data_IF_980044029855
#
_entry.id   IF_980044029855
#
_cell.length_a   1.000
_cell.length_b   1.000
_cell.length_c   1.000
_cell.angle_alpha   90.00
_cell.angle_beta   90.00
_cell.angle_gamma   90.00
#
_symmetry.space_group_name_H-M   'P 1'
#
loop_
_entity.id
_entity.type
_entity.pdbx_description
1 polymer ?
#
# COMPACT_ATOMS: atom_id res chain seq x y z
N UNK A 1 -12.81 -4.77 16.78
CA UNK A 1 -12.00 -4.68 16.01
C UNK A 1 -12.62 -5.17 14.65
N UNK A 2 -13.08 -4.36 13.73
CA UNK A 2 -12.98 -4.71 12.42
C UNK A 2 -12.84 -6.20 11.80
N UNK A 3 -13.75 -6.98 11.16
CA UNK A 3 -13.03 -7.58 10.74
C UNK A 3 -13.46 -7.53 8.97
N UNK A 4 -12.39 -7.69 8.24
CA UNK A 4 -12.48 -7.50 6.52
C UNK A 4 -12.43 -9.03 5.76
N UNK A 5 -13.08 -9.15 5.30
CA UNK A 5 -13.75 -10.44 4.18
C UNK A 5 -13.81 -10.11 2.59
N UNK A 6 -13.06 -10.38 2.10
CA UNK A 6 -13.02 -9.97 0.54
C UNK A 6 -14.45 -11.10 -0.06
N UNK A 7 -15.32 -10.97 -0.86
CA UNK A 7 -16.13 -11.49 -0.88
C UNK A 7 -16.51 -11.34 -2.36
N UNK A 8 -16.29 -10.72 -3.15
CA UNK A 8 -15.91 -10.51 -4.34
C UNK A 8 -14.80 -9.76 -5.65
N UNK A 9 -14.44 -9.97 -6.58
CA UNK A 9 -14.06 -8.87 -7.20
C UNK A 9 -14.40 -8.62 -8.57
N UNK A 10 -14.56 -7.39 -8.96
CA UNK A 10 -15.11 -7.00 -10.71
C UNK A 10 -14.16 -6.36 -11.28
N UNK A 11 -13.94 -6.68 -12.49
CA UNK A 11 -13.55 -5.82 -13.60
C UNK A 11 -14.33 -4.71 -13.87
N UNK A 12 -14.21 -3.14 -13.43
CA UNK A 12 -15.00 -2.12 -14.30
C UNK A 12 -14.45 -0.84 -15.29
N UNK A 13 -14.75 -0.92 -16.24
CA UNK A 13 -14.33 -0.52 -17.60
C UNK A 13 -14.92 0.91 -17.66
N UNK A 14 -14.48 1.99 -17.70
CA UNK A 14 -15.20 3.61 -17.60
C UNK A 14 -14.15 4.24 -19.02
N UNK A 15 -14.68 4.82 -19.75
CA UNK A 15 -14.14 5.08 -20.64
C UNK A 15 -12.71 4.72 -20.80
N UNK A 16 -11.73 5.17 -21.16
CA UNK A 16 -10.70 4.49 -21.67
C UNK A 16 -9.52 3.68 -20.70
N UNK A 17 -10.14 3.63 -19.48
CA UNK A 17 -9.66 3.25 -18.05
C UNK A 17 -10.35 1.87 -17.76
N UNK A 18 -9.62 1.13 -17.28
CA UNK A 18 -9.78 0.01 -16.71
C UNK A 18 -9.75 -0.10 -15.16
N UNK A 19 -10.46 -0.45 -14.81
CA UNK A 19 -10.48 -0.82 -12.53
C UNK A 19 -10.92 -1.77 -12.15
N UNK A 20 -10.19 -2.25 -11.00
CA UNK A 20 -10.54 -3.44 -10.13
C UNK A 20 -11.51 -2.78 -9.14
N UNK A 21 -12.53 -3.78 -8.53
CA UNK A 21 -13.82 -2.89 -7.24
C UNK A 21 -13.50 -4.49 -7.04
N UNK A 22 -12.73 -4.20 -5.55
CA UNK A 22 -12.70 -4.94 -5.01
C UNK A 22 -13.86 -5.24 -3.21
N UNK A 23 -14.97 -6.28 -3.13
CA UNK A 23 -15.69 -6.15 -2.48
C UNK A 23 -15.80 -6.77 -1.21
N UNK A 24 -15.77 -5.91 -0.07
CA UNK A 24 -15.45 -6.20 0.96
C UNK A 24 -16.25 -6.01 2.06
N UNK A 25 -17.09 -7.64 2.40
CA UNK A 25 -17.52 -7.32 3.69
C UNK A 25 -16.80 -7.32 5.22
N UNK A 26 -17.46 -5.85 5.80
CA UNK A 26 -17.04 -5.18 7.21
C UNK A 26 -18.19 -5.82 8.28
N UNK A 27 -17.41 -6.62 9.29
CA UNK A 27 -18.03 -6.83 10.49
C UNK A 27 -17.49 -6.08 11.77
N UNK A 28 -18.31 -4.89 12.46
CA UNK A 28 -18.13 -3.74 13.11
C UNK A 28 -18.10 -4.89 14.50
N UNK A 29 -17.62 -3.97 15.52
CA UNK A 29 -17.88 -4.92 16.71
C UNK A 29 -19.66 -5.50 17.36
N UNK A 30 -20.05 -4.40 16.96
CA UNK A 30 -21.49 -4.44 17.41
C UNK A 30 -22.02 -5.65 16.51
N UNK A 31 -21.38 -6.54 15.80
CA UNK A 31 -21.93 -7.18 14.95
C UNK A 31 -22.50 -7.15 13.51
N UNK A 32 -22.70 -5.65 13.43
CA UNK A 32 -22.87 -4.96 12.10
C UNK A 32 -22.41 -5.26 10.86
N UNK A 33 -22.90 -5.85 9.53
CA UNK A 33 -22.27 -6.14 8.87
C UNK A 33 -22.52 -5.33 7.47
N UNK A 34 -21.59 -4.51 7.03
CA UNK A 34 -21.93 -4.24 6.07
C UNK A 34 -21.00 -3.97 4.68
N UNK A 35 -21.19 -4.05 3.32
CA UNK A 35 -20.67 -4.18 2.27
C UNK A 35 -19.74 -2.35 1.89
N UNK A 36 -18.72 -2.72 1.48
CA UNK A 36 -17.87 -2.02 0.88
C UNK A 36 -16.92 -2.36 -0.50
N UNK A 37 -16.66 -1.38 -1.52
CA UNK A 37 -16.14 -1.82 -2.44
C UNK A 37 -14.82 -0.46 -2.27
N UNK A 38 -13.92 -1.49 -2.40
CA UNK A 38 -12.40 -0.37 -2.87
C UNK A 38 -11.79 -0.21 -4.14
N UNK A 39 -12.10 0.49 -4.35
CA UNK A 39 -12.00 0.38 -5.84
C UNK A 39 -10.02 0.99 -6.31
N UNK A 40 -9.46 0.47 -7.37
CA UNK A 40 -7.98 0.55 -7.68
C UNK A 40 -7.79 0.36 -9.31
N UNK A 41 -7.27 1.58 -9.74
CA UNK A 41 -6.98 1.39 -11.35
C UNK A 41 -6.35 -0.07 -11.53
N UNK A 42 -6.36 -1.02 -12.62
CA UNK A 42 -5.96 -1.82 -13.36
C UNK A 42 -4.80 -2.60 -13.13
N UNK A 43 -3.94 -0.85 -13.67
CA UNK A 43 -2.39 -0.98 -13.12
C UNK A 43 -1.71 -0.90 -12.15
N UNK A 44 -2.32 -1.03 -11.26
CA UNK A 44 -2.00 -0.89 -10.02
C UNK A 44 -0.60 -1.44 -9.17
N UNK A 45 -1.26 -2.83 -9.59
CA UNK A 45 0.22 -3.59 -9.01
C UNK A 45 1.32 -3.47 -10.28
N UNK A 46 1.34 -2.71 -11.27
CA UNK A 46 2.59 -2.38 -11.69
C UNK A 46 3.20 -1.44 -11.39
N UNK A 47 2.24 -0.45 -11.09
CA UNK A 47 2.92 0.83 -9.73
C UNK A 47 3.30 0.51 -8.54
N UNK A 48 2.66 -0.25 -7.48
CA UNK A 48 3.66 -1.53 -6.07
C UNK A 48 4.85 -2.06 -7.15
N UNK A 49 5.07 -2.76 -7.76
CA UNK A 49 6.45 -3.26 -8.10
C UNK A 49 7.42 -1.65 -8.78
N UNK A 50 6.90 -0.94 -9.24
CA UNK A 50 7.64 -0.21 -9.78
C UNK A 50 8.28 0.89 -8.09
N UNK A 51 7.37 1.13 -7.54
CA UNK A 51 7.62 2.35 -6.40
C UNK A 51 8.05 1.48 -5.62
N UNK A 52 7.83 -0.04 -5.08
CA UNK A 52 8.65 -0.53 -3.83
C UNK A 52 10.06 -1.53 -4.47
N UNK A 53 9.93 -2.12 -5.69
CA UNK A 53 11.19 -2.64 -6.77
C UNK A 53 10.84 -4.28 -6.04
N UNK A 54 9.24 -4.25 -5.39
CA UNK A 54 8.58 -5.97 -5.98
C UNK A 54 8.75 -6.45 -6.93
N UNK A 55 9.01 -7.27 -6.96
CA UNK A 55 9.18 -8.68 -8.05
C UNK A 55 8.04 -8.69 -8.67
N UNK A 56 7.19 -8.42 -9.84
CA UNK A 56 6.90 -8.21 -10.47
C UNK A 56 5.76 -9.82 -10.88
N UNK A 57 6.60 -10.66 -10.62
CA UNK A 57 6.09 -12.41 -10.40
C UNK A 57 5.56 -12.27 -8.86
N UNK A 58 5.74 -11.97 -8.06
CA UNK A 58 5.34 -11.65 -6.46
C UNK A 58 4.28 -11.18 -6.57
N UNK A 59 3.01 -11.28 -7.04
CA UNK A 59 2.10 -10.89 -6.82
C UNK A 59 0.82 -11.07 -5.87
N UNK A 60 1.17 -11.80 -5.08
CA UNK A 60 0.90 -12.34 -3.76
C UNK A 60 1.49 -11.40 -3.22
N UNK A 61 2.64 -10.43 -2.73
CA UNK A 61 3.05 -9.25 -2.17
C UNK A 61 1.97 -8.43 -2.32
N UNK A 62 2.60 -8.01 -3.86
CA UNK A 62 1.53 -6.86 -4.58
C UNK A 62 0.32 -6.51 -4.13
N UNK A 63 -0.67 -7.60 -3.70
CA UNK A 63 -2.07 -7.54 -3.47
C UNK A 63 -2.06 -7.13 -2.16
N UNK A 64 -0.91 -7.84 -1.36
CA UNK A 64 -0.88 -7.62 0.02
C UNK A 64 -0.40 -6.08 0.55
N UNK A 65 0.03 -5.36 -0.02
CA UNK A 65 0.08 -3.53 -0.12
C UNK A 65 -0.91 -3.27 -0.31
N UNK A 66 -1.65 -3.53 -2.10
CA UNK A 66 -2.59 -2.76 -2.29
C UNK A 66 -3.92 -2.96 -1.50
N UNK A 67 -3.94 -4.04 -1.39
CA UNK A 67 -5.31 -4.10 -0.20
C UNK A 67 -5.38 -3.96 1.21
N UNK A 68 -4.43 -4.20 1.48
CA UNK A 68 -3.92 -3.71 3.31
C UNK A 68 -3.90 -1.61 3.06
N UNK A 69 -3.05 -1.10 2.31
CA UNK A 69 -2.64 0.63 2.13
C UNK A 69 -3.56 1.22 2.69
N UNK A 70 -5.27 1.27 2.64
CA UNK A 70 -6.23 2.32 2.60
C UNK A 70 -6.42 1.62 3.88
N UNK A 71 -6.17 0.67 4.84
CA UNK A 71 -6.29 0.85 5.93
C UNK A 71 -5.27 0.86 7.09
N UNK A 72 -4.05 1.32 6.58
CA UNK A 72 -2.91 1.96 7.54
C UNK A 72 -3.57 3.42 8.43
N UNK A 73 -3.31 3.29 9.66
CA UNK A 73 -3.37 4.36 10.18
C UNK A 73 -2.44 5.25 9.97
N UNK A 74 -2.91 6.42 10.90
CA UNK A 74 -1.84 7.80 11.13
C UNK A 74 -0.83 6.89 11.88
N UNK A 75 -0.67 6.56 12.57
CA UNK A 75 0.38 5.85 13.61
C UNK A 75 1.20 4.70 12.54
N UNK A 76 0.52 3.81 11.59
CA UNK A 76 1.18 3.34 10.70
C UNK A 76 2.06 3.76 10.03
N UNK A 77 1.90 4.92 9.10
CA UNK A 77 2.16 6.00 8.61
C UNK A 77 3.21 7.04 9.21
N UNK A 78 2.84 7.10 10.51
CA UNK A 78 4.18 7.88 10.93
C UNK A 78 5.70 6.55 11.29
N UNK A 79 5.46 5.97 11.40
CA UNK A 79 6.49 4.60 11.63
C UNK A 79 7.61 4.15 10.33
N UNK A 80 8.50 4.25 10.60
CA UNK A 80 9.72 3.68 9.98
C UNK A 80 9.94 4.75 8.79
N UNK A 81 10.22 4.39 7.03
CA UNK A 81 10.81 4.98 6.12
C UNK A 81 9.67 4.82 5.17
N UNK A 82 9.55 6.21 4.65
CA UNK A 82 8.27 5.98 3.70
C UNK A 82 8.98 6.17 2.38
N UNK A 83 8.53 6.08 1.27
CA UNK A 83 9.06 5.85 -0.32
C UNK A 83 10.22 7.10 -0.87
N UNK A 84 9.35 8.23 -0.01
CA UNK A 84 10.26 9.30 -0.50
C UNK A 84 11.62 10.15 0.14
N UNK A 85 11.58 9.36 1.58
CA UNK A 85 12.59 9.72 2.62
C UNK A 85 13.06 8.65 3.26
N UNK A 86 13.16 7.17 2.40
CA UNK A 86 14.21 6.11 2.33
C UNK A 86 15.85 6.44 2.10
N UNK A 87 17.02 5.90 2.61
CA UNK A 87 17.88 6.36 2.00
C UNK A 87 17.62 5.51 0.19
N UNK A 88 17.56 4.43 0.41
CA UNK A 88 17.03 3.37 -0.78
C UNK A 88 15.81 2.61 -0.66
N UNK A 89 15.39 2.38 -1.90
CA UNK A 89 14.02 1.72 -2.32
C UNK A 89 13.82 0.39 -1.33
N UNK A 90 14.54 -0.48 -1.12
CA UNK A 90 14.84 -1.99 -0.21
C UNK A 90 14.49 -1.50 1.60
N UNK A 91 14.74 -0.18 1.67
CA UNK A 91 14.62 0.61 2.91
C UNK A 91 13.07 0.58 2.85
N UNK A 92 12.44 1.62 2.13
CA UNK A 92 11.28 1.41 1.73
C UNK A 92 10.58 0.28 1.60
N UNK A 93 11.10 -0.46 0.92
CA UNK A 93 9.79 -1.50 0.67
C UNK A 93 10.07 -2.17 1.92
N UNK A 94 10.69 -2.76 2.44
CA UNK A 94 10.85 -3.58 3.77
C UNK A 94 9.77 -3.07 5.54
N UNK A 95 9.93 -1.19 5.24
CA UNK A 95 9.04 -0.61 6.05
C UNK A 95 7.62 -0.39 5.30
N UNK A 96 7.69 -0.72 4.39
CA UNK A 96 5.63 -0.74 3.99
C UNK A 96 5.01 -1.68 3.72
N UNK A 97 5.86 -3.05 3.67
CA UNK A 97 5.67 -4.38 3.55
C UNK A 97 4.99 -4.77 5.00
N UNK A 98 5.95 -4.28 6.06
CA UNK A 98 5.72 -4.18 7.39
C UNK A 98 4.39 -3.84 8.34
N UNK A 99 4.26 -2.47 7.59
CA UNK A 99 3.16 -1.65 7.42
C UNK A 99 2.01 -2.26 7.13
N UNK A 100 2.09 -3.01 5.97
CA UNK A 100 0.76 -3.50 5.42
C UNK A 100 0.79 -4.78 6.00
N UNK A 101 1.30 -5.48 6.49
CA UNK A 101 1.55 -6.55 7.07
C UNK A 101 1.08 -6.59 8.85
N UNK A 102 0.95 -5.10 9.42
CA UNK A 102 0.44 -5.08 10.78
C UNK A 102 -1.54 -4.74 10.12
N UNK A 103 -1.33 -4.21 9.36
CA UNK A 103 -2.78 -3.71 9.15
C UNK A 103 -3.62 -4.64 8.83
N UNK A 104 -3.21 -5.91 8.13
CA UNK A 104 -3.93 -7.09 7.60
C UNK A 104 -4.14 -7.91 8.71
N UNK A 105 -3.45 -7.89 9.72
CA UNK A 105 -3.25 -8.59 10.73
C UNK A 105 -4.46 -8.13 11.89
N UNK A 106 -3.91 -6.72 11.74
CA UNK A 106 -5.58 -6.13 12.82
C UNK A 106 -7.09 -6.10 12.34
N UNK A 107 -7.18 -6.54 11.13
CA UNK A 107 -8.41 -6.40 10.27
C UNK A 107 -8.73 -7.86 9.44
N UNK A 108 -7.70 -8.41 10.22
CA UNK A 108 -8.06 -10.21 10.06
C UNK A 108 -7.95 -10.51 8.38
N UNK A 109 -7.81 -9.34 7.10
CA UNK A 109 -7.28 -9.57 6.29
C UNK A 109 -6.66 -10.16 5.06
N UNK A 110 -7.39 -11.31 4.23
CA UNK A 110 -6.95 -12.17 3.76
C UNK A 110 -6.64 -12.12 2.06
N UNK A 111 -5.54 -12.05 1.47
CA UNK A 111 -5.79 -11.93 0.34
C UNK A 111 -5.77 -13.97 -0.77
N UNK A 112 -5.25 -14.53 0.39
CA UNK A 112 -4.41 -15.85 0.06
C UNK A 112 -5.72 -16.80 -0.39
N UNK A 113 -5.59 -17.93 -1.09
CA UNK A 113 -6.39 -18.57 -1.36
C UNK A 113 -6.07 -19.69 -0.01
N UNK A 114 -7.35 -19.98 0.84
CA UNK A 114 -7.43 -21.04 2.13
C UNK A 114 -7.13 -22.72 1.23
N UNK A 115 -6.07 -23.02 1.50
CA UNK A 115 -5.90 -24.60 1.58
C UNK A 115 -6.69 -25.65 1.73
N UNK A 116 -7.07 -26.47 1.29
CA UNK A 116 -8.26 -27.57 1.49
C UNK A 116 -7.47 -28.29 2.72
N UNK A 117 -8.45 -28.65 3.89
CA UNK A 117 -8.16 -29.58 4.25
C UNK A 117 -8.81 -30.21 4.64
N UNK A 118 -8.59 -31.88 5.59
CA UNK A 118 -9.37 -32.71 5.62
C UNK A 118 -10.60 -33.28 5.44
N UNK A 119 -11.24 -31.82 5.75
CA UNK A 119 -12.62 -31.39 6.44
C UNK A 119 -13.26 -30.30 5.27
N UNK A 120 -12.71 -29.96 4.36
CA UNK A 120 -12.95 -28.23 4.17
C UNK A 120 -11.86 -28.33 2.78
N UNK A 121 -12.80 -28.01 1.94
CA UNK A 121 -12.42 -28.16 0.17
C UNK A 121 -11.66 -26.44 0.42
N UNK A 122 -10.30 -26.45 -0.64
CA UNK A 122 -10.25 -25.50 -0.95
C UNK A 122 -10.99 -24.46 -1.28
N UNK A 123 -10.80 -23.22 -0.89
CA UNK A 123 -12.04 -21.81 -1.02
C UNK A 123 -11.09 -20.89 -2.15
N UNK A 124 -11.14 -20.83 -3.33
CA UNK A 124 -10.46 -19.83 -4.26
C UNK A 124 -10.17 -18.40 -3.31
N UNK A 125 -9.06 -17.70 -3.63
CA UNK A 125 -9.30 -16.43 -3.20
C UNK A 125 -10.41 -15.40 -4.50
N UNK A 126 -10.78 -14.66 -4.00
CA UNK A 126 -11.20 -13.77 -5.01
C UNK A 126 -10.43 -12.87 -5.75
N UNK A 127 -9.32 -12.53 -5.02
CA UNK A 127 -8.03 -11.33 -5.48
C UNK A 127 -7.15 -12.01 -6.25
N UNK A 128 -6.59 -13.78 -6.50
CA UNK A 128 -6.33 -14.69 -7.34
C UNK A 128 -6.72 -14.32 -9.17
N UNK A 129 -7.84 -13.52 -9.00
CA UNK A 129 -8.71 -13.67 -10.57
C UNK A 129 -7.41 -11.61 -10.79
N UNK A 130 -7.32 -10.69 -9.41
CA UNK A 130 -6.46 -9.74 -9.85
C UNK A 130 -5.19 -9.91 -10.24
N UNK A 131 -4.44 -11.20 -9.65
CA UNK A 131 -2.82 -11.56 -9.91
C UNK A 131 -2.94 -12.10 -11.17
N UNK A 132 -3.86 -13.04 -11.78
CA UNK A 132 -3.89 -13.41 -12.96
C UNK A 132 -4.09 -12.57 -14.50
N UNK A 133 -5.32 -11.53 -14.35
CA UNK A 133 -6.29 -10.60 -15.18
C UNK A 133 -5.28 -8.89 -14.66
N UNK A 134 -4.37 -9.01 -13.99
CA UNK A 134 -4.02 -7.62 -13.69
C UNK A 134 -2.69 -7.64 -14.99
N UNK A 135 -2.63 -6.25 -15.79
CA UNK A 135 -1.54 -5.83 -16.98
C UNK A 135 0.03 -6.19 -16.08
N UNK A 136 1.25 -6.93 -15.91
CA UNK A 136 2.22 -6.74 -15.36
C UNK A 136 3.27 -6.24 -16.61
N UNK A 137 3.08 -5.51 -17.25
CA UNK A 137 4.17 -5.50 -18.41
C UNK A 137 5.15 -4.48 -17.98
N UNK A 138 6.67 -5.52 -18.03
CA UNK A 138 8.09 -5.50 -17.94
C UNK A 138 8.62 -4.04 -18.63
N UNK A 139 8.12 -3.45 -19.29
CA UNK A 139 8.39 -1.98 -20.16
C UNK A 139 7.27 -0.82 -19.14
N UNK A 140 6.58 -1.11 -19.25
CA UNK A 140 5.60 0.01 -18.72
C UNK A 140 6.06 0.28 -17.21
N UNK A 141 6.76 -1.10 -16.29
CA UNK A 141 7.25 -1.02 -15.06
C UNK A 141 8.31 -0.76 -15.05
N UNK A 142 9.31 -0.28 -15.69
CA UNK A 142 10.72 -0.19 -15.82
C UNK A 142 10.57 1.83 -16.20
N UNK A 143 9.34 2.04 -16.84
CA UNK A 143 8.99 3.42 -17.43
C UNK A 143 8.65 4.46 -15.84
N UNK A 144 7.84 3.31 -15.17
CA UNK A 144 7.29 4.03 -13.77
C UNK A 144 8.04 3.47 -12.79
N UNK A 145 9.47 3.13 -12.53
CA UNK A 145 10.41 3.03 -11.82
C UNK A 145 11.63 4.45 -11.96
N UNK A 146 11.28 4.53 -13.61
CA UNK A 146 11.75 5.99 -13.83
C UNK A 146 10.88 7.46 -12.77
N UNK A 147 9.98 6.99 -13.32
CA UNK A 147 8.67 8.13 -12.96
C UNK A 147 9.55 8.10 -11.49
N UNK A 148 8.89 6.80 -10.84
CA UNK A 148 9.52 7.18 -9.07
C UNK A 148 10.79 7.73 -8.90
N UNK A 149 11.53 7.30 -9.41
CA UNK A 149 13.12 7.81 -8.92
C UNK A 149 13.56 9.28 -9.30
N UNK A 150 12.71 9.80 -10.26
CA UNK A 150 12.35 11.33 -10.82
C UNK A 150 11.99 11.91 -9.57
N UNK A 151 10.35 11.33 -9.16
CA UNK A 151 10.01 11.85 -8.01
C UNK A 151 10.90 11.84 -6.42
N UNK A 152 11.11 10.55 -6.00
CA UNK A 152 12.23 10.63 -4.95
C UNK A 152 13.75 11.52 -5.23
N UNK A 153 14.29 11.96 -6.47
CA UNK A 153 15.49 13.02 -6.52
C UNK A 153 14.55 13.97 -6.42
N UNK A 154 13.36 14.54 -6.82
CA UNK A 154 12.63 16.18 -6.81
C UNK A 154 12.28 16.43 -5.15
N UNK A 155 11.95 15.34 -4.59
CA UNK A 155 11.50 15.58 -3.42
C UNK A 155 12.80 15.62 -2.40
N UNK A 156 14.07 14.89 -2.43
CA UNK A 156 15.28 15.25 -2.20
C UNK A 156 15.74 16.49 -2.26
N UNK A 157 15.73 16.70 -3.26
CA UNK A 157 16.20 18.20 -3.46
C UNK A 157 14.87 19.44 -3.23
N UNK A 158 14.03 19.19 -2.67
CA UNK A 158 12.92 20.13 -2.60
C UNK A 158 13.52 20.14 -1.14
N UNK A 159 13.39 19.09 -0.08
CA UNK A 159 14.20 18.85 1.34
C UNK A 159 15.35 19.48 1.63
N UNK A 160 16.17 19.58 0.49
CA UNK A 160 17.50 20.03 0.96
C UNK A 160 17.75 21.81 0.47
N UNK A 161 16.60 21.89 -0.51
CA UNK A 161 16.13 23.62 -0.95
C UNK A 161 15.64 24.33 0.05
N UNK A 162 14.73 23.22 1.49
CA UNK A 162 13.64 23.80 2.55
C UNK A 162 14.75 24.71 3.55
N UNK A 163 14.22 26.27 3.15
CA UNK A 163 14.87 27.17 4.47
C UNK A 163 14.75 26.08 5.79
N UNK A 164 15.83 26.15 6.53
CA UNK A 164 16.34 25.86 7.88
C UNK A 164 14.20 26.45 8.80
N UNK A 165 13.85 25.69 9.64
CA UNK A 165 12.95 26.05 10.14
C UNK A 165 13.27 26.97 11.49
N UNK A 166 12.35 28.36 11.00
CA UNK A 166 12.98 29.06 11.89
C UNK A 166 12.64 28.95 13.02
N UNK A 167 11.37 28.65 13.14
CA UNK A 167 10.44 28.42 14.50
C UNK A 167 10.76 27.00 15.42
N UNK A 168 11.60 26.35 14.88
CA UNK A 168 12.27 24.90 15.54
C UNK A 168 13.71 25.58 16.26
N UNK A 169 14.15 26.60 15.14
CA UNK A 169 15.73 27.34 15.26
C UNK A 169 15.37 28.05 16.40
N UNK A 170 14.31 28.96 16.91
CA UNK A 170 13.79 29.74 18.13
C UNK A 170 13.32 29.02 19.09
N UNK A 171 12.85 28.03 19.81
CA UNK A 171 12.48 26.64 19.87
C UNK A 171 13.78 26.46 20.39
N UNK A 172 14.41 25.86 19.74
CA UNK A 172 15.91 25.29 20.30
C UNK A 172 17.10 26.51 20.91
N UNK A 173 16.62 27.84 21.09
CA UNK A 173 17.86 28.94 21.40
C UNK A 173 17.19 29.33 22.65
N UNK A 174 15.42 29.29 22.41
CA UNK A 174 14.48 29.25 23.89
C UNK A 174 15.19 28.18 25.54
N UNK A 175 14.79 27.19 24.29
CA UNK A 175 15.33 25.81 25.41
C UNK A 175 16.70 25.67 25.83
N UNK A 176 17.42 26.93 25.06
CA UNK A 176 19.00 26.87 25.66
C UNK A 176 19.34 27.98 26.53
N UNK A 177 18.20 28.76 26.51
CA UNK A 177 18.13 29.94 27.44
C UNK A 177 18.83 31.27 26.94
N UNK A 178 19.59 31.20 25.97
CA UNK A 178 19.35 32.67 25.04
C UNK A 178 18.74 32.87 24.57
N UNK A 179 19.44 34.36 24.96
CA UNK A 179 18.15 35.70 24.18
C UNK A 179 18.10 35.91 22.84
N UNK A 180 17.14 35.97 22.09
CA UNK A 180 16.26 35.98 20.91
C UNK A 180 17.38 37.26 20.34
#
# INVERSE_FOLDING_TARGET
MVTMKIIDVQRVDKGDSSYWAIILELSDEDGTVHNRAHIMPADTLEWRAAEYGIDPADTATLLDVVLAEPYLSEEDWATGHQLHDAPDIDTARRAHIARCARAKLRHRLSTRTRAATKDTPAVPNPCQRVADESPLHPEAIELKRQLVQQARAAHAQARAAAPPDRIAALRAAVERGQPA
#
